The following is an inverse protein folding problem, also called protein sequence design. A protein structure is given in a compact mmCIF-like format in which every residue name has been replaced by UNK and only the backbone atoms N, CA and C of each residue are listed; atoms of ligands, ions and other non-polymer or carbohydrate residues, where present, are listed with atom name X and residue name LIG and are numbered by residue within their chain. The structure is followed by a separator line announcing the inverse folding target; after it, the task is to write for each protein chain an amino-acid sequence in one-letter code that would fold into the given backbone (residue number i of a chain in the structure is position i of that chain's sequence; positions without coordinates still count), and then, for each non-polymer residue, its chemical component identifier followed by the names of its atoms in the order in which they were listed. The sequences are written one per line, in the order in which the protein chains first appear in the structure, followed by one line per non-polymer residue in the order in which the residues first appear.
data_IF_766594287635
#
_entry.id   IF_766594287635
#
_cell.length_a   1.000
_cell.length_b   1.000
_cell.length_c   1.000
_cell.angle_alpha   90.00
_cell.angle_beta   90.00
_cell.angle_gamma   90.00
#
_symmetry.space_group_name_H-M   'P 1'
#
loop_
_entity.id
_entity.type
_entity.pdbx_description
1 polymer ?
#
# COMPACT_ATOMS: atom_id res chain seq x y z
N UNK A 1 12.65 -1.90 16.88
CA UNK A 1 13.08 -3.08 16.92
C UNK A 1 12.70 -3.52 15.39
N UNK A 2 13.85 -3.29 14.40
CA UNK A 2 13.70 -3.99 12.52
C UNK A 2 12.22 -4.81 12.73
N UNK A 3 11.59 -4.35 11.46
CA UNK A 3 10.64 -5.73 11.15
C UNK A 3 12.02 -6.10 9.77
N UNK A 4 12.17 -7.20 10.12
CA UNK A 4 13.32 -7.91 8.89
C UNK A 4 12.05 -7.90 7.76
N UNK A 5 12.71 -7.98 6.60
CA UNK A 5 11.82 -8.04 5.52
C UNK A 5 11.24 -9.28 5.49
N UNK A 6 11.66 -10.32 5.88
CA UNK A 6 10.64 -11.23 6.15
C UNK A 6 9.34 -10.77 7.25
N UNK A 7 9.49 -10.30 8.27
CA UNK A 7 8.59 -9.79 9.36
C UNK A 7 7.54 -9.01 8.38
N UNK A 8 8.10 -8.27 7.41
CA UNK A 8 6.99 -7.55 6.52
C UNK A 8 6.51 -8.38 5.55
N UNK A 9 7.32 -9.54 5.20
CA UNK A 9 6.20 -10.60 4.18
C UNK A 9 5.14 -11.06 5.04
N UNK A 10 5.41 -11.80 6.43
CA UNK A 10 4.93 -12.65 7.60
C UNK A 10 3.65 -11.02 7.94
N UNK A 11 3.41 -9.98 7.71
CA UNK A 11 2.81 -9.05 8.32
C UNK A 11 1.85 -8.77 6.72
N UNK A 12 2.54 -8.77 5.85
CA UNK A 12 1.63 -8.66 4.66
C UNK A 12 0.72 -10.18 4.39
N UNK A 13 1.00 -11.36 4.37
CA UNK A 13 0.27 -12.36 4.29
C UNK A 13 -0.87 -12.75 4.85
N UNK A 14 -0.91 -11.81 6.18
CA UNK A 14 -2.25 -11.58 7.05
C UNK A 14 -3.40 -11.14 5.95
N UNK A 15 -3.24 -10.22 5.32
CA UNK A 15 -3.87 -9.17 4.80
C UNK A 15 -4.63 -9.43 3.78
N UNK A 16 -4.47 -10.67 3.20
CA UNK A 16 -5.31 -11.34 1.99
C UNK A 16 -5.72 -10.69 0.78
N UNK A 17 -4.64 -9.67 0.68
CA UNK A 17 -4.73 -9.14 -0.79
C UNK A 17 -4.88 -9.59 -1.81
N UNK A 18 -5.14 -9.21 -3.02
CA UNK A 18 -5.68 -9.36 -4.46
C UNK A 18 -4.01 -9.97 -4.73
N UNK A 19 -3.94 -10.72 -5.74
CA UNK A 19 -3.02 -10.30 -7.06
C UNK A 19 -2.72 -9.59 -7.04
N UNK A 20 -3.04 -8.75 -7.61
CA UNK A 20 -2.51 -7.35 -8.08
C UNK A 20 -2.26 -6.43 -6.84
N UNK A 21 -2.85 -6.56 -5.92
CA UNK A 21 -2.07 -5.43 -4.82
C UNK A 21 -1.21 -6.42 -4.06
N UNK A 22 -0.85 -7.66 -4.05
CA UNK A 22 0.51 -8.35 -3.87
C UNK A 22 1.45 -7.32 -4.79
N UNK A 23 1.01 -7.88 -5.85
CA UNK A 23 2.15 -7.14 -7.00
C UNK A 23 2.94 -5.88 -6.73
N UNK A 24 1.78 -4.76 -6.56
CA UNK A 24 2.23 -3.76 -5.92
C UNK A 24 3.04 -3.44 -4.38
N UNK A 25 2.84 -4.14 -3.69
CA UNK A 25 3.49 -4.42 -2.28
C UNK A 25 5.56 -4.52 -2.54
N UNK A 26 5.38 -5.15 -3.95
CA UNK A 26 6.87 -5.79 -4.02
C UNK A 26 7.40 -4.96 -5.30
N UNK A 27 6.48 -4.02 -6.00
CA UNK A 27 7.20 -3.32 -7.24
C UNK A 27 7.00 -3.55 -8.47
N UNK A 28 5.56 -4.38 -8.79
CA UNK A 28 5.69 -5.28 -10.19
C UNK A 28 4.38 -4.25 -10.25
N UNK A 29 4.34 -3.76 -11.46
CA UNK A 29 2.67 -3.12 -12.46
C UNK A 29 2.39 -4.51 -12.07
N UNK A 30 1.02 -3.52 -11.91
CA UNK A 30 -0.39 -4.45 -12.43
C UNK A 30 -1.22 -4.44 -13.60
N UNK A 31 -1.06 -2.92 -14.44
CA UNK A 31 -1.43 -2.63 -15.85
C UNK A 31 -0.97 -1.45 -16.46
N UNK A 32 -0.98 -1.25 -17.70
CA UNK A 32 0.06 -0.12 -18.69
C UNK A 32 -0.85 1.00 -18.11
N UNK A 33 -1.88 0.98 -17.56
CA UNK A 33 -2.63 2.59 -16.75
C UNK A 33 -1.89 2.90 -15.87
N UNK A 34 -1.21 1.57 -14.71
CA UNK A 34 -0.38 2.03 -14.04
C UNK A 34 1.49 2.01 -13.63
N UNK A 35 1.62 1.89 -15.59
CA UNK A 35 2.73 1.92 -15.81
C UNK A 35 2.91 4.08 -16.64
N UNK A 36 2.34 4.39 -16.63
CA UNK A 36 2.36 6.10 -16.92
C UNK A 36 3.02 7.18 -15.71
N UNK A 37 3.32 6.83 -14.32
CA UNK A 37 3.85 7.87 -13.93
C UNK A 37 5.47 7.72 -14.08
N UNK A 38 5.91 8.59 -14.19
CA UNK A 38 7.59 8.20 -14.71
C UNK A 38 8.11 8.38 -13.91
N UNK A 39 7.95 7.81 -12.90
CA UNK A 39 8.98 6.80 -11.31
C UNK A 39 8.23 6.06 -10.96
N UNK A 40 8.92 4.48 -11.66
CA UNK A 40 9.01 3.38 -10.53
C UNK A 40 8.70 3.45 -9.35
N UNK A 41 7.30 3.47 -8.54
CA UNK A 41 7.09 3.06 -7.41
C UNK A 41 8.52 3.03 -6.66
N UNK A 42 9.08 3.88 -5.80
CA UNK A 42 10.75 3.63 -5.27
C UNK A 42 9.51 2.85 -4.21
N UNK A 43 10.65 1.45 -4.25
CA UNK A 43 10.50 0.66 -3.10
C UNK A 43 11.90 1.03 -1.96
N UNK A 44 11.52 0.70 -0.64
CA UNK A 44 12.25 0.62 0.25
C UNK A 44 12.87 2.06 0.86
N UNK A 45 11.71 2.04 2.08
CA UNK A 45 12.19 3.11 2.77
C UNK A 45 12.87 2.22 4.03
N UNK A 46 14.12 2.16 4.01
CA UNK A 46 15.01 1.11 5.12
C UNK A 46 15.07 2.18 5.93
N UNK A 47 14.89 3.65 6.13
CA UNK A 47 15.14 4.61 6.77
C UNK A 47 13.67 4.43 8.12
N UNK A 48 13.94 4.27 9.22
CA UNK A 48 13.29 4.50 10.58
C UNK A 48 13.22 5.90 10.50
N UNK A 49 13.33 6.69 9.12
CA UNK A 49 12.73 8.16 9.67
C UNK A 49 11.52 8.32 8.75
N UNK A 50 11.25 7.22 8.30
CA UNK A 50 9.97 7.96 7.51
C UNK A 50 8.74 6.76 8.20
N UNK A 51 8.79 6.64 9.42
CA UNK A 51 7.67 6.14 10.50
C UNK A 51 6.85 6.60 11.00
N UNK A 52 5.38 7.13 11.12
CA UNK A 52 4.61 7.82 12.27
C UNK A 52 5.41 7.72 13.25
N UNK A 53 5.47 8.44 14.28
CA UNK A 53 5.24 8.01 15.77
C UNK A 53 4.20 7.69 16.29
N UNK A 54 4.73 6.44 17.25
CA UNK A 54 3.57 5.63 17.85
C UNK A 54 2.71 4.41 17.23
N UNK A 55 2.95 4.30 15.88
CA UNK A 55 2.30 3.60 15.02
C UNK A 55 3.16 2.71 14.69
N UNK A 56 3.39 1.22 14.37
CA UNK A 56 4.27 0.14 14.11
C UNK A 56 3.14 -0.07 12.95
N UNK A 57 3.35 1.17 12.00
CA UNK A 57 3.16 0.35 10.28
C UNK A 57 3.98 0.38 9.50
N UNK A 58 3.35 -0.85 8.72
CA UNK A 58 4.22 -1.50 7.65
C UNK A 58 3.79 -0.74 6.21
N UNK A 59 5.21 -0.31 6.08
CA UNK A 59 5.24 0.41 4.58
C UNK A 59 4.69 -0.61 3.58
N UNK A 60 3.31 -0.47 2.79
CA UNK A 60 3.36 -1.09 1.35
C UNK A 60 3.79 -0.74 0.18
N UNK A 61 4.01 0.42 -0.54
CA UNK A 61 4.49 1.14 -1.41
C UNK A 61 4.62 2.79 -1.06
N UNK A 62 5.74 3.47 -2.15
CA UNK A 62 5.63 4.77 -1.65
C UNK A 62 5.20 5.36 -3.43
N UNK A 63 4.42 6.59 -3.35
CA UNK A 63 3.78 7.33 -4.32
C UNK A 63 4.40 8.87 -4.15
N UNK A 64 5.25 9.41 -4.93
CA UNK A 64 5.48 10.60 -4.80
C UNK A 64 6.37 11.16 -3.65
N UNK A 65 5.70 11.61 -2.79
CA UNK A 65 5.67 11.86 -1.10
C UNK A 65 4.79 11.70 -0.10
N UNK A 66 4.45 10.42 -0.56
CA UNK A 66 3.22 9.22 -0.17
C UNK A 66 3.99 8.34 0.75
N UNK A 67 3.53 7.64 1.71
CA UNK A 67 3.57 6.28 1.57
C UNK A 67 2.42 5.19 1.98
N UNK A 68 1.83 4.41 1.26
CA UNK A 68 0.86 3.46 1.86
C UNK A 68 1.18 2.63 3.23
N UNK A 69 0.83 2.17 3.83
CA UNK A 69 0.96 1.52 4.58
C UNK A 69 -0.12 1.18 5.77
N UNK A 70 0.08 -0.33 6.28
CA UNK A 70 -1.29 -0.59 7.19
C UNK A 70 -0.61 -0.84 8.27
N UNK A 71 -1.14 -0.96 9.81
CA UNK A 71 -0.73 -1.54 11.43
C UNK A 71 -1.57 -2.59 11.48
N UNK A 72 -1.97 -2.93 12.66
CA UNK A 72 -3.35 -3.86 13.24
C UNK A 72 -3.46 -3.19 14.30
N UNK A 73 -4.58 -2.73 14.38
CA UNK A 73 -5.54 -2.66 15.56
C UNK A 73 -6.12 -4.15 16.03
N UNK A 74 -5.55 -4.85 16.58
CA UNK A 74 -5.70 -5.76 17.36
C UNK A 74 -6.02 -6.91 15.95
N UNK A 75 -6.53 -7.80 15.36
CA UNK A 75 -6.60 -8.90 14.46
C UNK A 75 -7.09 -8.19 12.87
N UNK A 76 -7.32 -6.53 13.13
CA UNK A 76 -7.78 -5.88 11.90
C UNK A 76 -6.96 -4.85 11.37
N UNK A 77 -6.70 -5.19 10.50
CA UNK A 77 -6.01 -4.33 9.75
C UNK A 77 -6.34 -2.63 9.44
N UNK A 78 -5.35 -1.67 9.71
CA UNK A 78 -5.92 -0.44 9.42
C UNK A 78 -4.99 -0.17 8.38
N UNK A 79 -5.63 0.54 7.11
CA UNK A 79 -4.92 0.82 5.71
C UNK A 79 -4.73 2.48 6.43
N UNK A 80 -3.26 2.94 5.45
CA UNK A 80 -2.91 4.39 6.30
C UNK A 80 -2.10 5.12 5.11
N UNK A 81 -2.31 6.50 4.97
CA UNK A 81 -1.47 6.83 4.28
C UNK A 81 -0.80 8.20 4.86
N UNK A 82 0.34 8.47 4.91
CA UNK A 82 1.45 9.93 5.46
C UNK A 82 1.55 10.38 4.44
N UNK A 83 2.40 11.22 4.88
CA UNK A 83 3.73 11.99 3.52
C UNK A 83 5.23 11.84 4.13
N UNK A 84 5.92 12.29 3.39
CA UNK A 84 7.18 12.11 3.92
C UNK A 84 7.95 12.98 5.03
N UNK A 85 7.27 14.17 4.32
CA UNK A 85 7.63 15.41 5.01
C UNK A 85 7.00 15.99 6.34
N UNK A 86 5.74 14.78 6.74
CA UNK A 86 5.12 15.17 7.67
C UNK A 86 4.24 13.88 8.16
N UNK A 87 5.29 12.93 8.49
CA UNK A 87 5.28 11.90 8.74
C UNK A 87 4.12 11.23 9.81
N UNK A 88 3.79 12.35 10.92
CA UNK A 88 2.35 12.34 12.04
C UNK A 88 1.03 12.67 11.31
N UNK A 89 1.39 13.50 10.00
CA UNK A 89 0.18 13.25 9.35
C UNK A 89 -0.48 12.18 8.48
N UNK A 90 -1.10 11.36 9.63
CA UNK A 90 -1.62 9.98 9.33
C UNK A 90 -2.98 10.21 8.94
N UNK A 91 -3.15 9.68 8.11
CA UNK A 91 -4.57 9.47 7.17
C UNK A 91 -4.87 8.02 7.09
N UNK A 92 -5.98 7.66 7.65
CA UNK A 92 -6.79 6.59 7.72
C UNK A 92 -7.37 6.33 6.20
N UNK A 93 -7.04 5.09 5.63
CA UNK A 93 -7.42 4.67 4.17
C UNK A 93 -8.70 3.82 4.45
N UNK A 94 -8.88 2.94 5.48
CA UNK A 94 -10.14 1.87 5.96
C UNK A 94 -9.30 0.86 6.66
N UNK A 95 -10.22 -0.18 6.76
CA UNK A 95 -9.97 -1.48 7.15
C UNK A 95 -10.36 -2.56 6.74
N UNK A 96 -10.50 -2.79 5.51
CA UNK A 96 -10.61 -3.66 4.32
C UNK A 96 -9.96 -3.64 3.08
N UNK A 97 -9.60 -4.64 2.66
CA UNK A 97 -8.84 -4.36 1.11
C UNK A 97 -10.01 -3.72 -0.50
N UNK A 98 -11.06 -3.76 0.19
CA UNK A 98 -12.15 -2.67 -0.53
C UNK A 98 -11.56 -1.33 -0.32
N UNK A 99 -11.92 -0.92 0.99
CA UNK A 99 -10.96 0.45 1.28
C UNK A 99 -10.09 0.87 0.68
N UNK A 100 -8.98 -0.08 0.78
CA UNK A 100 -7.56 0.28 -0.20
C UNK A 100 -8.03 0.22 -1.61
N UNK A 101 -8.94 -0.61 -2.40
CA UNK A 101 -8.80 -0.60 -3.46
C UNK A 101 -9.70 0.92 -3.49
N UNK A 102 -10.94 1.39 -3.26
CA UNK A 102 -11.55 2.36 -3.63
C UNK A 102 -10.67 3.44 -3.24
N UNK A 103 -9.54 3.58 -2.56
CA UNK A 103 -8.56 5.03 -2.35
C UNK A 103 -7.68 4.85 -3.54
N UNK A 104 -7.57 3.76 -4.09
CA UNK A 104 -6.23 3.71 -5.07
C UNK A 104 -7.15 4.37 -6.06
N UNK A 105 -8.40 3.67 -7.04
CA UNK A 105 -9.45 3.85 -7.30
C UNK A 105 -9.30 5.35 -7.74
N UNK A 106 -9.90 5.98 -6.77
CA UNK A 106 -10.00 7.70 -6.01
C UNK A 106 -9.04 8.04 -6.64
N UNK A 107 -8.06 7.83 -6.23
CA UNK A 107 -6.53 8.80 -6.31
C UNK A 107 -5.44 8.67 -7.55
N UNK A 108 -5.63 7.77 -8.24
CA UNK A 108 -4.92 7.29 -9.31
C UNK A 108 -5.82 6.62 -10.49
N UNK A 109 -6.81 6.39 -10.65
CA UNK A 109 -7.60 5.85 -12.12
C UNK A 109 -7.75 6.85 -12.40
N UNK A 110 -7.70 7.31 -13.69
CA UNK A 110 -8.12 8.04 -14.83
C UNK A 110 -9.56 7.30 -15.74
N UNK A 111 -9.51 6.05 -15.16
CA UNK A 111 -10.93 5.04 -15.48
C UNK A 111 -11.20 4.20 -14.28
N UNK A 112 -11.99 4.91 -13.58
CA UNK A 112 -12.77 4.04 -11.87
C UNK A 112 -12.34 2.51 -12.17
N UNK A 113 -14.09 2.27 -13.27
CA UNK A 113 -14.48 0.71 -13.42
C UNK A 113 -12.91 -0.12 -14.08
N UNK A 114 -12.31 0.49 -15.06
CA UNK A 114 -11.07 -0.72 -15.58
C UNK A 114 -10.01 -0.72 -14.32
N UNK A 115 -10.08 0.38 -13.32
CA UNK A 115 -8.58 0.01 -12.25
C UNK A 115 -9.26 -1.26 -10.96
N UNK A 116 -10.52 -0.41 -11.04
CA UNK A 116 -11.55 -1.41 -9.85
C UNK A 116 -11.01 -3.15 -10.42
N UNK A 117 -11.61 -3.08 -11.79
CA UNK A 117 -11.66 -4.70 -12.41
C UNK A 117 -10.21 -5.42 -12.06
N UNK A 118 -9.10 -4.14 -12.46
CA UNK A 118 -7.88 -4.96 -12.23
C UNK A 118 -7.76 -5.31 -10.93
N UNK A 119 -7.69 -4.43 -9.79
CA UNK A 119 -7.54 -4.32 -8.76
C UNK A 119 -8.01 -5.54 -7.76
N UNK A 120 -9.28 -5.73 -8.43
CA UNK A 120 -10.74 -6.77 -7.46
C UNK A 120 -10.01 -8.38 -7.72
N UNK A 121 -9.41 -8.32 -9.14
CA UNK A 121 -9.60 -9.62 -9.67
C UNK A 121 -8.34 -10.80 -8.78
N UNK A 122 -8.96 -11.73 -8.37
CA UNK A 122 -8.12 -12.30 -7.85
C UNK A 122 -7.68 -13.59 -8.93
N UNK A 123 -6.43 -12.84 -9.12
CA UNK A 123 -5.62 -13.34 -10.46
C UNK A 123 -6.18 -15.25 -10.95
N UNK A 124 -6.41 -15.59 -11.99
CA UNK A 124 -6.45 -16.98 -12.49
C UNK A 124 -4.66 -16.93 -12.84
N UNK A 125 -4.12 -17.98 -11.79
CA UNK A 125 -3.08 -18.48 -12.23
C UNK A 125 -3.21 -19.40 -13.28
#
# INVERSE_FOLDING_TARGET
MRASEHDRKLKISKLNLTSALLKLTRGEFVHEDLEFRCNEPKYYLESEAFYPSGLDVTPLWESDHTITGFYFDGATPVFVVYCVDGLDEVREVGRSVEDLIGYLVEEYAENEEQVRSVLSSQGVT
#
